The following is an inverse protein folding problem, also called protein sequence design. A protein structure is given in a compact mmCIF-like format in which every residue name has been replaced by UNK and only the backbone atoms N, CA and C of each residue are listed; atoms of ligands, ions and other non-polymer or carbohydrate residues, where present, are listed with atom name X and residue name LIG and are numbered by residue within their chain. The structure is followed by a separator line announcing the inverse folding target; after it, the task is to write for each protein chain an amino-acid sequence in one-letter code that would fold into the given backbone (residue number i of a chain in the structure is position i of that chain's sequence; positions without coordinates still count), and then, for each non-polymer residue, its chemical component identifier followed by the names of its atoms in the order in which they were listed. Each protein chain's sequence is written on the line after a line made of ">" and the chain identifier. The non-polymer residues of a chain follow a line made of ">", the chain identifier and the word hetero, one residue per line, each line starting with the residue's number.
data_IF_778912535979
#
_entry.id   IF_778912535979
#
_cell.length_a   1.000
_cell.length_b   1.000
_cell.length_c   1.000
_cell.angle_alpha   90.00
_cell.angle_beta   90.00
_cell.angle_gamma   90.00
#
_symmetry.space_group_name_H-M   'P 1'
#
loop_
_entity.id
_entity.type
_entity.pdbx_description
1 polymer ?
#
# COMPACT_ATOMS: atom_id res chain seq x y z
N UNK A 1 -3.16 -17.08 7.01
CA UNK A 1 -2.79 -17.15 6.01
C UNK A 1 -4.11 -17.23 5.44
N UNK A 2 -5.20 -16.37 4.67
CA UNK A 2 -6.59 -16.26 4.19
C UNK A 2 -6.21 -16.80 3.06
N UNK A 3 -7.19 -17.82 2.45
CA UNK A 3 -7.38 -18.39 1.66
C UNK A 3 -8.83 -17.19 0.41
N UNK A 4 -8.05 -16.83 -0.64
CA UNK A 4 -8.86 -16.31 -1.75
C UNK A 4 -9.77 -15.12 -1.85
N UNK A 5 -8.85 -13.99 -1.06
CA UNK A 5 -9.50 -12.80 -1.32
C UNK A 5 -8.98 -12.29 -3.08
N UNK A 6 -9.62 -11.90 -3.83
CA UNK A 6 -8.52 -11.34 -4.90
C UNK A 6 -8.18 -10.20 -4.43
N UNK A 7 -6.50 -9.93 -4.82
CA UNK A 7 -6.02 -8.93 -4.61
C UNK A 7 -6.47 -7.52 -5.02
N UNK A 8 -6.69 -6.27 -4.50
CA UNK A 8 -7.39 -5.11 -5.02
C UNK A 8 -6.22 -4.23 -5.42
N UNK A 9 -6.11 -3.67 -6.46
CA UNK A 9 -5.13 -2.36 -6.55
C UNK A 9 -5.12 -1.45 -5.72
N UNK A 10 -4.57 -1.06 -4.60
CA UNK A 10 -4.61 -0.09 -3.77
C UNK A 10 -3.66 0.82 -3.21
N UNK A 11 -4.09 1.56 -2.91
CA UNK A 11 -3.18 2.66 -2.55
C UNK A 11 -3.49 2.72 -0.51
N UNK A 12 -1.87 2.70 -0.14
CA UNK A 12 -2.50 2.58 1.15
C UNK A 12 -2.27 4.69 1.75
N UNK A 13 -2.94 5.15 2.77
CA UNK A 13 -3.14 6.07 2.88
C UNK A 13 -2.84 6.15 5.06
N UNK A 14 -1.79 6.86 5.32
CA UNK A 14 -1.72 7.33 6.43
C UNK A 14 -1.19 8.35 7.11
N UNK A 15 -2.43 8.72 7.95
CA UNK A 15 -2.02 10.08 8.38
C UNK A 15 -2.09 9.74 9.89
N UNK A 16 -1.96 11.32 11.12
CA UNK A 16 -2.05 11.47 12.22
C UNK A 16 -3.75 10.67 13.08
N UNK A 17 -4.44 10.87 12.12
CA UNK A 17 -6.03 10.32 12.77
C UNK A 17 -6.49 9.04 11.63
N UNK A 18 -6.13 8.56 10.74
CA UNK A 18 -6.36 7.45 9.54
C UNK A 18 -5.56 6.49 9.44
N UNK A 19 -5.94 5.63 8.65
CA UNK A 19 -5.26 4.29 7.94
C UNK A 19 -6.35 3.94 7.14
N UNK A 20 -5.82 4.44 5.72
CA UNK A 20 -7.18 4.25 4.24
C UNK A 20 -6.36 3.01 3.69
N UNK A 21 -7.15 2.09 2.94
CA UNK A 21 -7.06 1.40 1.45
C UNK A 21 -8.00 2.41 0.36
N UNK A 22 -7.42 3.07 -0.45
CA UNK A 22 -8.11 3.38 -1.69
C UNK A 22 -7.98 2.48 -2.71
N UNK A 23 -9.33 1.56 -3.08
CA UNK A 23 -9.33 1.28 -4.05
C UNK A 23 -8.54 1.62 -5.68
N UNK A 24 -7.92 1.49 -6.70
CA UNK A 24 -7.58 2.26 -7.48
C UNK A 24 -8.39 2.30 -8.68
N UNK A 25 -8.98 1.23 -9.07
CA UNK A 25 -9.91 0.93 -10.05
C UNK A 25 -11.34 1.57 -9.49
N UNK A 26 -11.86 1.12 -8.33
CA UNK A 26 -13.17 1.60 -7.90
C UNK A 26 -13.13 3.03 -7.32
N UNK A 27 -12.09 3.73 -7.35
CA UNK A 27 -11.84 5.02 -6.77
C UNK A 27 -12.46 5.35 -5.43
N UNK A 28 -12.49 4.28 -4.01
CA UNK A 28 -13.60 3.90 -3.27
C UNK A 28 -12.48 3.74 -2.09
N UNK A 29 -13.16 4.27 -1.03
CA UNK A 29 -12.19 3.53 0.25
C UNK A 29 -12.42 2.07 0.91
N UNK A 30 -12.10 1.28 0.67
CA UNK A 30 -11.95 0.07 0.76
C UNK A 30 -11.87 -0.20 1.92
N UNK A 31 -11.03 0.28 2.48
CA UNK A 31 -10.86 -0.07 4.54
C UNK A 31 -10.39 1.51 5.26
N UNK A 32 -10.50 1.74 6.11
CA UNK A 32 -10.58 2.65 7.27
C UNK A 32 -10.12 2.06 8.55
N UNK A 33 -9.57 2.92 9.50
CA UNK A 33 -9.28 2.84 10.86
C UNK A 33 -8.82 4.41 11.31
N UNK A 34 -9.40 4.41 12.79
CA UNK A 34 -8.47 5.22 13.26
C UNK A 34 -6.88 4.86 13.74
N UNK A 35 -5.99 5.66 13.36
CA UNK A 35 -4.67 4.99 13.93
C UNK A 35 -4.60 4.92 15.18
N UNK A 36 -5.44 5.54 16.05
CA UNK A 36 -5.41 4.78 17.52
C UNK A 36 -5.90 3.51 17.83
N UNK A 37 -6.65 2.90 16.76
CA UNK A 37 -7.25 1.65 16.64
C UNK A 37 -6.03 0.45 16.07
N UNK A 38 -4.84 1.30 15.96
CA UNK A 38 -3.59 0.18 15.04
C UNK A 38 -2.86 -0.56 16.54
N UNK A 39 -3.15 -1.04 16.66
CA UNK A 39 -2.45 -2.82 18.09
C UNK A 39 -1.21 -2.87 17.54
N UNK A 40 -1.03 -3.07 16.39
CA UNK A 40 0.91 -3.18 16.00
C UNK A 40 0.78 -3.40 14.35
N UNK A 41 2.29 -3.48 14.08
CA UNK A 41 2.36 -3.80 12.60
C UNK A 41 3.49 -4.72 12.08
N UNK A 42 3.77 -4.99 11.48
CA UNK A 42 4.98 -6.19 11.00
C UNK A 42 5.04 -6.00 9.57
N UNK A 43 6.51 -5.79 8.99
CA UNK A 43 6.98 -5.59 7.41
C UNK A 43 7.54 -7.31 7.08
N UNK A 44 7.47 -7.83 6.32
CA UNK A 44 7.98 -9.06 6.15
C UNK A 44 8.14 -9.45 4.45
N UNK A 45 9.14 -9.24 4.02
CA UNK A 45 9.56 -8.91 2.35
C UNK A 45 8.59 -7.67 2.17
N UNK A 46 7.52 -7.67 1.15
CA UNK A 46 6.99 -6.84 0.27
C UNK A 46 6.21 -6.58 0.91
N UNK A 47 5.72 -7.00 1.96
CA UNK A 47 4.26 -7.11 2.60
C UNK A 47 4.27 -6.62 3.91
N UNK A 48 3.02 -5.30 3.92
CA UNK A 48 3.03 -4.44 5.44
C UNK A 48 1.53 -5.23 5.90
N UNK A 49 1.36 -6.10 7.28
CA UNK A 49 0.78 -6.33 7.85
C UNK A 49 0.72 -5.37 9.23
N UNK A 50 -1.26 -5.29 9.13
CA UNK A 50 -1.25 -3.80 9.95
C UNK A 50 -2.37 -4.37 10.78
N UNK A 51 -2.56 -4.47 12.49
CA UNK A 51 -3.44 -5.13 13.51
C UNK A 51 -3.98 -4.17 13.91
N UNK A 52 -5.22 -4.20 13.89
CA UNK A 52 -6.15 -2.93 14.89
C UNK A 52 -7.48 -3.65 14.86
N UNK A 53 -8.03 -2.99 16.23
CA UNK A 53 -9.00 -2.79 16.88
C UNK A 53 -8.83 -4.29 18.31
N UNK A 54 -9.68 -5.48 18.01
CA UNK A 54 -9.29 -6.66 18.52
C UNK A 54 -8.36 -7.82 18.32
N UNK A 55 -7.57 -7.42 17.20
CA UNK A 55 -6.78 -8.75 16.42
C UNK A 55 -7.15 -8.27 15.26
N UNK A 56 -7.72 -7.85 14.54
CA UNK A 56 -8.10 -8.26 12.94
C UNK A 56 -7.20 -7.78 12.26
N UNK A 57 -6.41 -8.09 11.20
CA UNK A 57 -5.70 -8.13 10.02
C UNK A 57 -5.71 -7.23 8.94
N UNK A 58 -5.23 -6.48 8.40
CA UNK A 58 -5.40 -5.87 6.72
C UNK A 58 -3.66 -6.18 6.64
N UNK A 59 -3.85 -6.81 4.72
CA UNK A 59 -2.05 -7.06 4.08
C UNK A 59 -2.66 -6.40 3.17
N UNK A 60 -1.08 -5.48 3.17
CA UNK A 60 -1.06 -4.85 1.97
C UNK A 60 0.02 -5.48 1.16
N UNK A 61 0.64 -5.46 0.20
CA UNK A 61 2.17 -5.48 -0.92
C UNK A 61 2.45 -4.30 -1.52
N UNK A 62 3.38 -4.06 -0.87
CA UNK A 62 4.08 -2.88 -2.43
C UNK A 62 4.43 -3.60 -3.53
N UNK A 63 3.37 -3.04 -4.51
CA UNK A 63 3.38 -3.58 -6.21
C UNK A 63 4.74 -2.81 -6.63
N UNK A 64 5.91 -3.72 -7.33
CA UNK A 64 6.30 -2.98 -8.01
C UNK A 64 5.85 -1.23 -8.80
N UNK A 65 6.36 -0.45 -7.97
CA UNK A 65 6.34 0.75 -8.62
C UNK A 65 6.88 1.07 -10.21
N UNK A 66 5.90 1.33 -11.03
CA UNK A 66 6.11 2.06 -12.42
C UNK A 66 6.76 3.29 -11.87
N UNK A 67 8.47 3.09 -11.10
CA UNK A 67 8.71 4.69 -11.49
C UNK A 67 9.10 5.15 -12.58
N UNK A 68 7.94 5.64 -12.82
CA UNK A 68 8.57 6.78 -14.24
C UNK A 68 9.68 7.55 -13.58
N UNK A 69 10.97 6.65 -13.55
CA UNK A 69 12.18 7.54 -13.65
C UNK A 69 12.43 7.60 -15.10
N UNK A 70 11.35 9.59 -15.45
CA UNK A 70 11.99 10.27 -16.41
C UNK A 70 13.58 10.84 -16.37
N UNK A 71 14.09 10.16 -16.73
CA UNK A 71 15.82 10.48 -16.43
C UNK A 71 15.81 10.61 -17.77
N UNK A 72 15.66 12.37 -18.03
CA UNK A 72 16.43 13.38 -19.39
C UNK A 72 17.51 13.07 -18.98
N UNK A 73 18.17 12.73 -20.09
CA UNK A 73 19.92 12.91 -20.33
C UNK A 73 20.26 12.90 -21.87
N UNK A 74 20.97 13.94 -22.69
CA UNK A 74 20.92 13.95 -24.02
C UNK A 74 22.26 13.61 -23.85
N UNK A 75 22.54 12.66 -25.16
CA UNK A 75 24.07 13.55 -25.86
C UNK A 75 25.28 12.67 -25.59
N UNK A 76 25.69 12.29 -26.62
CA UNK A 76 27.26 12.44 -27.02
C UNK A 76 27.74 11.55 -28.44
N UNK A 77 27.51 12.00 -29.30
CA UNK A 77 28.22 11.25 -30.59
C UNK A 77 29.61 10.88 -30.59
N UNK A 78 29.87 9.60 -31.77
CA UNK A 78 31.27 9.47 -31.94
C UNK A 78 31.30 8.85 -33.36
N UNK A 79 31.66 9.97 -34.56
CA UNK A 79 31.98 9.72 -36.01
C UNK A 79 32.51 8.32 -35.78
#
# INVERSE_FOLDING_TARGET
>A
FGRGGQEVPCALGISKEFVVLVDLVAKEVVFSCFTGDVIGWSAEGTALRIYHGRGDLVSVRAGVGSGSGSGSGAGAGSG
#
